data_IF_959665847017
#
_entry.id   IF_959665847017
#
_cell.length_a   1.000
_cell.length_b   1.000
_cell.length_c   1.000
_cell.angle_alpha   90.00
_cell.angle_beta   90.00
_cell.angle_gamma   90.00
#
_symmetry.space_group_name_H-M   'P 1'
#
loop_
_entity.id
_entity.type
_entity.pdbx_description
1 polymer ?
#
# COMPACT_ATOMS: atom_id res chain seq x y z
N UNK A 1 -20.92 5.65 35.34
CA UNK A 1 -21.62 4.93 34.51
C UNK A 1 -22.06 5.59 33.05
N UNK A 2 -21.19 6.65 32.63
CA UNK A 2 -21.43 7.53 31.67
C UNK A 2 -20.29 7.48 29.92
N UNK A 3 -19.47 6.92 30.43
CA UNK A 3 -18.00 7.18 29.82
C UNK A 3 -18.30 5.52 28.34
N UNK A 4 -19.59 4.54 28.67
CA UNK A 4 -19.26 3.59 27.86
C UNK A 4 -19.97 4.20 27.00
N UNK A 5 -21.20 5.07 26.78
CA UNK A 5 -22.08 5.71 26.10
C UNK A 5 -21.29 6.26 25.01
N UNK A 6 -20.03 7.28 25.59
CA UNK A 6 -19.32 7.33 24.26
C UNK A 6 -18.31 6.49 23.76
N UNK A 7 -17.54 5.70 24.59
CA UNK A 7 -16.86 4.68 23.95
C UNK A 7 -17.38 3.93 22.88
N UNK A 8 -18.27 3.20 23.07
CA UNK A 8 -19.13 2.24 22.22
C UNK A 8 -19.36 2.75 20.77
N UNK A 9 -19.89 3.96 20.72
CA UNK A 9 -19.89 4.04 19.20
C UNK A 9 -18.77 4.43 18.72
N UNK A 10 -17.66 5.40 19.15
CA UNK A 10 -16.47 5.40 18.79
C UNK A 10 -15.84 4.27 18.19
N UNK A 11 -15.78 2.95 19.34
CA UNK A 11 -15.64 1.48 18.85
C UNK A 11 -15.94 1.28 17.46
N UNK A 12 -17.40 1.65 17.56
CA UNK A 12 -18.01 0.92 16.32
C UNK A 12 -17.79 1.69 15.21
N UNK A 13 -16.98 3.29 15.21
CA UNK A 13 -17.14 3.92 14.02
C UNK A 13 -15.52 3.39 13.56
N UNK A 14 -14.47 3.11 14.57
CA UNK A 14 -13.43 2.42 14.43
C UNK A 14 -13.35 1.41 13.41
N UNK A 15 -14.12 0.35 13.93
CA UNK A 15 -13.98 -0.75 13.87
C UNK A 15 -14.72 -0.97 12.04
N UNK A 16 -15.73 -0.19 11.72
CA UNK A 16 -16.50 -0.24 10.51
C UNK A 16 -15.65 0.83 9.35
N UNK A 17 -14.78 2.34 9.95
CA UNK A 17 -13.29 2.37 9.28
C UNK A 17 -12.68 1.40 8.58
N UNK A 18 -12.00 0.57 9.74
CA UNK A 18 -11.04 -0.56 9.71
C UNK A 18 -11.42 -1.48 8.34
N UNK A 19 -12.62 -1.95 8.47
CA UNK A 19 -13.49 -2.98 7.98
C UNK A 19 -13.61 -2.20 6.36
N UNK A 20 -13.93 -0.98 6.56
CA UNK A 20 -14.36 0.07 4.91
C UNK A 20 -13.23 -0.22 4.34
N UNK A 21 -11.91 0.29 4.85
CA UNK A 21 -10.84 0.63 4.24
C UNK A 21 -9.99 -0.77 3.79
N UNK A 22 -10.61 -1.43 4.46
CA UNK A 22 -9.62 -3.45 4.28
C UNK A 22 -10.30 -3.64 2.94
N UNK A 23 -11.81 -3.74 2.55
CA UNK A 23 -12.46 -3.84 1.69
C UNK A 23 -12.28 -3.00 0.59
N UNK A 24 -12.16 -1.77 0.40
CA UNK A 24 -11.79 -0.97 -0.54
C UNK A 24 -10.21 -1.42 -1.34
N UNK A 25 -9.10 -1.55 -0.10
CA UNK A 25 -7.76 -2.01 -0.07
C UNK A 25 -7.67 -3.86 -1.49
N UNK A 26 -8.46 -4.45 -0.42
CA UNK A 26 -8.97 -5.49 -1.54
C UNK A 26 -9.54 -5.40 -2.65
N UNK A 27 -10.48 -4.35 -2.97
CA UNK A 27 -11.19 -3.96 -4.27
C UNK A 27 -9.99 -3.71 -5.08
N UNK A 28 -8.73 -2.89 -4.97
CA UNK A 28 -8.11 -2.16 -5.40
C UNK A 28 -6.66 -3.08 -5.82
N UNK A 29 -6.99 -3.92 -6.03
CA UNK A 29 -5.92 -5.15 -6.62
C UNK A 29 -4.67 -4.41 -5.56
N UNK A 30 -4.57 -3.58 -4.53
CA UNK A 30 -2.92 -3.47 -4.25
C UNK A 30 -2.19 -4.82 -3.78
N UNK A 31 -2.65 -5.64 -3.07
CA UNK A 31 -1.41 -6.61 -3.00
C UNK A 31 -1.43 -7.89 -4.20
N UNK A 32 -2.01 -7.20 -5.51
CA UNK A 32 -1.28 -8.11 -6.69
C UNK A 32 -0.12 -8.15 -6.76
N UNK A 33 0.16 -6.68 -6.73
CA UNK A 33 2.21 -5.74 -7.05
C UNK A 33 3.08 -5.85 -5.82
N UNK A 34 2.82 -7.29 -5.45
CA UNK A 34 4.33 -7.64 -4.74
C UNK A 34 5.56 -7.82 -5.48
N UNK A 35 5.42 -8.62 -6.89
CA UNK A 35 6.65 -8.65 -7.73
C UNK A 35 7.36 -7.22 -8.15
N UNK A 36 6.72 -6.21 -8.44
CA UNK A 36 7.23 -5.04 -9.50
C UNK A 36 8.01 -4.31 -8.96
N UNK A 37 7.91 -3.81 -7.56
CA UNK A 37 8.91 -2.95 -6.89
C UNK A 37 10.52 -3.83 -6.49
N UNK A 38 10.46 -5.10 -6.39
CA UNK A 38 12.21 -5.47 -6.42
C UNK A 38 12.66 -5.94 -7.86
N UNK A 39 12.06 -6.11 -8.81
CA UNK A 39 12.57 -5.85 -10.43
C UNK A 39 13.30 -4.93 -10.64
N UNK A 40 12.37 -3.68 -10.04
CA UNK A 40 12.47 -1.85 -10.58
C UNK A 40 14.29 -2.00 -10.63
N UNK A 41 14.44 -2.21 -8.97
CA UNK A 41 15.77 -1.83 -8.70
C UNK A 41 17.49 -2.85 -8.97
N UNK A 42 16.89 -3.85 -9.96
CA UNK A 42 17.77 -4.71 -10.46
C UNK A 42 18.11 -4.40 -12.00
N UNK A 43 16.82 -3.92 -12.66
CA UNK A 43 16.82 -3.75 -13.90
C UNK A 43 17.34 -1.98 -14.34
N UNK A 44 17.41 -1.11 -13.54
CA UNK A 44 17.48 -0.07 -13.91
C UNK A 44 19.41 0.30 -13.38
N UNK A 45 20.22 -0.83 -12.92
CA UNK A 45 21.68 -1.04 -13.16
C UNK A 45 21.79 -2.22 -14.34
N UNK A 46 20.84 -2.33 -15.07
CA UNK A 46 21.56 -3.10 -16.23
C UNK A 46 21.28 -2.28 -17.59
N UNK A 47 20.67 -1.25 -17.55
CA UNK A 47 20.43 0.12 -18.93
C UNK A 47 22.01 0.88 -18.57
N UNK A 48 22.71 1.05 -17.88
CA UNK A 48 23.81 1.91 -18.13
C UNK A 48 24.71 0.97 -18.88
N UNK A 49 24.45 1.20 -20.17
CA UNK A 49 25.32 0.65 -21.11
C UNK A 49 26.67 2.06 -21.06
N UNK A 50 28.07 1.88 -21.16
CA UNK A 50 28.83 2.58 -21.66
C UNK A 50 28.53 3.48 -22.57
N UNK A 51 28.09 4.69 -22.66
CA UNK A 51 27.91 5.78 -23.44
C UNK A 51 29.33 6.03 -24.17
N UNK A 52 29.17 5.43 -25.55
CA UNK A 52 30.28 5.23 -26.37
C UNK A 52 30.04 6.65 -26.87
N UNK A 53 31.95 7.04 -26.31
CA UNK A 53 32.30 8.36 -26.26
C UNK A 53 32.37 8.25 -27.92
N UNK A 54 32.10 9.09 -28.72
CA UNK A 54 32.36 8.91 -29.83
C UNK A 54 33.15 10.24 -30.00
N UNK A 55 34.43 10.21 -30.60
CA UNK A 55 35.60 10.27 -30.98
C UNK A 55 35.63 11.13 -32.28
#
# INVERSE_FOLDING_TARGET
MTILYVIIPIAIMLASFFVFFFLWAVKTEQFDDLETPAHKMLIDDWNDKPKKVKI
#
